data_IF_866440260469
#
_entry.id   IF_866440260469
#
_cell.length_a   1.000
_cell.length_b   1.000
_cell.length_c   1.000
_cell.angle_alpha   90.00
_cell.angle_beta   90.00
_cell.angle_gamma   90.00
#
_symmetry.space_group_name_H-M   'P 1'
#
loop_
_entity.id
_entity.type
_entity.pdbx_description
1 polymer ?
#
# COMPACT_ATOMS: atom_id res chain seq x y z
N UNK A 1 -63.08 -63.46 -42.52
CA UNK A 1 -62.42 -64.07 -41.83
C UNK A 1 -60.89 -63.58 -41.44
N UNK A 2 -60.57 -63.77 -40.32
CA UNK A 2 -59.75 -63.09 -39.05
C UNK A 2 -58.60 -63.72 -39.44
N UNK A 3 -57.17 -63.37 -39.57
CA UNK A 3 -56.49 -64.20 -39.16
C UNK A 3 -54.99 -62.51 -38.31
N UNK A 4 -55.25 -62.73 -36.96
CA UNK A 4 -54.12 -61.67 -36.10
C UNK A 4 -53.09 -62.29 -36.24
N UNK A 5 -51.96 -61.56 -36.81
CA UNK A 5 -50.69 -62.07 -36.25
C UNK A 5 -50.19 -60.79 -35.07
N UNK A 6 -49.62 -61.37 -33.97
CA UNK A 6 -49.04 -61.15 -33.12
C UNK A 6 -47.97 -60.77 -33.24
N UNK A 7 -47.01 -59.57 -33.80
CA UNK A 7 -46.07 -59.02 -33.32
C UNK A 7 -45.15 -58.89 -32.20
N UNK A 8 -44.41 -60.13 -31.76
CA UNK A 8 -43.99 -59.73 -30.18
C UNK A 8 -42.83 -58.61 -30.45
N UNK A 9 -42.61 -58.13 -29.37
CA UNK A 9 -41.79 -56.55 -29.21
C UNK A 9 -40.70 -57.02 -28.49
N UNK A 10 -39.69 -57.25 -28.60
CA UNK A 10 -38.56 -57.68 -28.16
C UNK A 10 -37.79 -56.04 -27.61
N UNK A 11 -37.94 -55.64 -26.06
CA UNK A 11 -37.14 -54.89 -25.56
C UNK A 11 -35.77 -55.14 -25.01
N UNK A 12 -34.91 -54.39 -25.74
CA UNK A 12 -33.33 -54.11 -25.51
C UNK A 12 -33.21 -53.74 -24.52
N UNK A 13 -33.20 -54.10 -22.99
CA UNK A 13 -32.59 -52.78 -21.95
C UNK A 13 -31.05 -52.73 -22.27
N UNK A 14 -30.94 -51.63 -22.65
CA UNK A 14 -29.26 -51.18 -22.59
C UNK A 14 -29.03 -50.88 -21.27
N UNK A 15 -28.29 -51.22 -20.31
CA UNK A 15 -28.00 -50.78 -18.88
C UNK A 15 -26.47 -49.73 -18.97
N UNK A 16 -27.36 -48.41 -19.05
CA UNK A 16 -26.19 -47.68 -18.93
C UNK A 16 -25.72 -47.70 -17.80
N UNK A 17 -23.78 -47.87 -17.77
CA UNK A 17 -23.09 -48.00 -16.04
C UNK A 17 -22.15 -46.21 -16.58
N UNK A 18 -23.14 -45.72 -15.29
CA UNK A 18 -22.44 -44.42 -14.76
C UNK A 18 -21.80 -44.27 -14.15
N UNK A 19 -20.36 -44.29 -14.44
CA UNK A 19 -18.96 -44.33 -14.07
C UNK A 19 -19.07 -43.32 -12.96
N UNK A 20 -18.40 -43.49 -11.66
CA UNK A 20 -18.10 -42.44 -10.94
C UNK A 20 -17.07 -40.95 -11.15
N UNK A 21 -18.16 -39.76 -11.32
CA UNK A 21 -17.00 -38.96 -11.90
C UNK A 21 -16.42 -38.26 -10.74
N UNK A 22 -15.25 -38.81 -10.87
CA UNK A 22 -13.79 -38.55 -9.80
C UNK A 22 -13.66 -37.06 -10.13
N UNK A 23 -14.33 -35.87 -9.26
CA UNK A 23 -13.96 -34.90 -8.72
C UNK A 23 -12.56 -34.33 -8.37
N UNK A 24 -11.44 -34.18 -9.17
CA UNK A 24 -10.07 -33.80 -9.16
C UNK A 24 -10.56 -32.28 -9.00
N UNK A 25 -9.89 -32.22 -7.37
CA UNK A 25 -9.93 -30.71 -6.89
C UNK A 25 -9.00 -30.12 -7.77
N UNK A 26 -9.35 -29.04 -8.73
CA UNK A 26 -8.66 -27.79 -9.16
C UNK A 26 -7.79 -27.16 -8.35
N UNK A 27 -6.17 -27.44 -8.79
CA UNK A 27 -5.49 -26.51 -7.59
C UNK A 27 -5.44 -25.52 -7.99
N UNK A 28 -6.24 -24.92 -6.89
CA UNK A 28 -6.79 -23.44 -6.83
C UNK A 28 -5.62 -22.32 -7.04
N UNK A 29 -4.40 -21.85 -8.30
CA UNK A 29 -4.03 -21.06 -8.23
C UNK A 29 -3.85 -19.66 -6.98
N UNK A 30 -3.58 -19.82 -5.95
CA UNK A 30 -3.67 -18.76 -4.89
C UNK A 30 -2.69 -18.13 -5.70
N UNK A 31 -3.34 -16.90 -6.33
CA UNK A 31 -2.62 -16.02 -7.01
C UNK A 31 -2.24 -15.30 -5.89
N UNK A 32 -0.99 -15.69 -5.04
CA UNK A 32 -0.06 -14.60 -4.31
C UNK A 32 -0.48 -13.19 -4.40
N UNK A 33 -1.90 -12.54 -4.06
CA UNK A 33 -1.64 -11.32 -3.92
C UNK A 33 -0.18 -10.63 -3.27
N UNK A 34 0.14 -9.82 -4.68
CA UNK A 34 1.65 -9.37 -3.99
C UNK A 34 1.18 -8.03 -3.12
N UNK A 35 2.13 -8.97 -1.71
CA UNK A 35 1.26 -7.41 -0.54
C UNK A 35 2.13 -6.36 -1.07
N UNK A 36 1.43 -4.73 -1.63
CA UNK A 36 2.13 -4.02 -1.94
C UNK A 36 3.36 -3.64 -1.34
N UNK A 37 4.02 -2.99 -1.29
CA UNK A 37 5.45 -2.88 -0.28
C UNK A 37 5.99 -1.31 -0.16
N UNK A 38 6.06 -0.66 0.21
CA UNK A 38 6.82 0.31 1.11
C UNK A 38 7.95 0.62 0.47
N UNK A 39 9.22 0.97 0.14
CA UNK A 39 10.83 1.04 -0.34
C UNK A 39 11.09 2.15 0.58
N UNK A 40 11.88 1.77 1.62
CA UNK A 40 12.85 3.02 2.27
C UNK A 40 14.19 2.83 1.16
N UNK A 41 14.84 4.07 1.02
CA UNK A 41 16.42 3.31 -0.02
C UNK A 41 17.12 4.73 0.26
N UNK A 42 18.17 4.74 -0.39
CA UNK A 42 19.41 5.89 -0.68
C UNK A 42 20.32 5.61 0.76
N UNK A 43 20.55 7.07 0.80
CA UNK A 43 21.22 7.35 1.91
C UNK A 43 20.94 7.03 3.46
N UNK A 44 20.78 5.83 3.78
CA UNK A 44 20.33 5.51 4.78
C UNK A 44 20.98 4.18 5.53
N UNK A 45 21.14 3.71 6.80
CA UNK A 45 21.74 2.96 7.63
C UNK A 45 21.24 1.48 7.12
N UNK A 46 19.76 1.45 7.11
CA UNK A 46 19.13 0.30 7.14
C UNK A 46 18.24 0.35 6.22
N UNK A 47 17.97 -0.55 4.83
CA UNK A 47 16.95 0.16 3.88
C UNK A 47 15.85 -0.78 4.54
N UNK A 48 14.54 -0.39 4.21
CA UNK A 48 13.09 -1.02 4.66
C UNK A 48 12.66 -1.23 3.28
N UNK A 49 11.93 -1.90 3.67
CA UNK A 49 10.49 -3.10 2.98
C UNK A 49 9.64 -3.57 3.83
N UNK A 50 8.68 -2.74 3.49
CA UNK A 50 7.17 -2.31 4.41
C UNK A 50 6.13 -2.87 3.76
N UNK A 51 5.10 -3.97 4.40
CA UNK A 51 3.82 -3.98 4.04
C UNK A 51 2.87 -3.04 4.82
N UNK A 52 1.73 -3.38 4.50
CA UNK A 52 0.57 -2.81 5.41
C UNK A 52 0.43 -3.19 6.61
N UNK A 53 1.05 -4.61 6.52
CA UNK A 53 0.76 -5.35 8.08
C UNK A 53 1.49 -4.87 8.96
N UNK A 54 3.29 -4.28 7.96
CA UNK A 54 4.25 -3.88 9.08
C UNK A 54 3.98 -2.58 9.46
N UNK A 55 3.44 -1.75 8.89
CA UNK A 55 2.85 -0.43 9.43
C UNK A 55 2.03 -0.55 10.65
N UNK A 56 1.11 -1.66 10.18
CA UNK A 56 0.20 -1.68 11.51
C UNK A 56 0.81 -1.85 12.92
N UNK A 57 1.90 -2.69 13.27
CA UNK A 57 2.35 -2.81 14.42
C UNK A 57 2.93 -1.69 14.51
N UNK A 58 3.81 -0.69 13.98
CA UNK A 58 4.37 0.48 14.47
C UNK A 58 3.80 1.36 15.23
N UNK A 59 4.01 2.59 16.13
CA UNK A 59 3.12 3.60 16.27
C UNK A 59 2.31 4.27 15.55
N UNK A 60 1.41 4.67 15.94
CA UNK A 60 0.14 4.74 15.10
C UNK A 60 -0.03 6.49 15.57
N UNK A 61 0.04 7.54 14.12
CA UNK A 61 -0.44 8.62 14.31
C UNK A 61 -1.89 8.79 13.64
N UNK A 62 -3.23 9.39 14.04
CA UNK A 62 -3.81 9.84 13.66
C UNK A 62 -4.34 11.68 13.35
N UNK A 63 -4.14 11.93 12.39
CA UNK A 63 -4.55 13.42 11.26
C UNK A 63 -5.72 13.78 11.10
N UNK A 64 -6.64 14.20 11.69
CA UNK A 64 -8.04 15.06 11.10
C UNK A 64 -7.27 16.28 9.91
N UNK A 65 -7.72 16.23 8.54
CA UNK A 65 -7.74 17.18 7.29
C UNK A 65 -9.29 17.72 6.41
N UNK A 66 -8.94 18.75 6.75
CA UNK A 66 -10.21 19.26 6.04
C UNK A 66 -9.68 19.05 4.12
N UNK A 67 -10.51 18.29 3.21
CA UNK A 67 -10.12 18.08 1.77
C UNK A 67 -10.79 19.32 1.57
N UNK A 68 -9.96 20.39 0.70
CA UNK A 68 -9.79 21.54 -0.03
C UNK A 68 -10.78 21.09 -1.01
N UNK A 69 -11.21 20.49 -1.67
CA UNK A 69 -12.09 20.06 -2.60
C UNK A 69 -13.52 19.95 -2.11
N UNK A 70 -13.80 18.89 -1.23
CA UNK A 70 -15.11 18.92 -0.95
C UNK A 70 -15.69 19.11 0.78
N UNK A 71 -14.65 19.95 1.44
CA UNK A 71 -15.27 20.74 2.20
C UNK A 71 -15.25 20.03 3.55
N UNK A 72 -14.89 18.65 3.46
CA UNK A 72 -15.24 17.34 4.27
C UNK A 72 -13.90 17.33 5.39
N UNK A 73 -14.24 17.11 6.27
CA UNK A 73 -12.74 16.35 7.12
C UNK A 73 -12.73 14.52 6.96
N UNK A 74 -11.68 14.59 6.52
CA UNK A 74 -11.25 13.48 6.47
C UNK A 74 -10.01 12.91 7.75
N UNK A 75 -10.56 11.78 8.05
CA UNK A 75 -9.12 11.30 9.45
C UNK A 75 -8.07 10.13 8.80
N UNK A 76 -7.00 10.57 8.95
CA UNK A 76 -5.52 9.76 8.49
C UNK A 76 -5.30 8.79 9.51
N UNK A 77 -5.02 7.93 9.19
CA UNK A 77 -4.01 6.43 10.25
C UNK A 77 -2.56 6.45 9.32
N UNK A 78 -1.71 6.47 9.75
CA UNK A 78 -0.91 5.78 9.72
C UNK A 78 0.23 6.10 10.77
N UNK A 79 2.03 6.17 9.92
CA UNK A 79 2.92 6.29 10.74
C UNK A 79 3.96 7.60 10.32
N UNK A 80 4.38 8.20 11.28
CA UNK A 80 4.86 9.49 11.36
C UNK A 80 6.52 8.78 10.65
N UNK A 81 6.65 9.72 9.24
CA UNK A 81 7.54 9.65 8.00
C UNK A 81 8.95 9.71 8.83
N UNK A 82 9.00 10.51 9.99
CA UNK A 82 10.30 10.85 10.83
C UNK A 82 10.69 9.64 11.52
N UNK A 83 9.71 8.37 12.11
CA UNK A 83 9.62 7.17 12.58
C UNK A 83 10.57 6.07 11.56
N UNK A 84 10.07 6.44 10.68
CA UNK A 84 10.59 5.36 8.97
C UNK A 84 11.46 5.77 8.83
N UNK A 85 11.95 6.98 9.02
CA UNK A 85 13.42 7.79 8.50
C UNK A 85 14.21 7.03 9.52
N UNK A 86 13.95 7.57 11.02
CA UNK A 86 14.71 7.00 12.26
C UNK A 86 14.86 5.78 12.01
N UNK A 87 14.12 5.03 11.72
CA UNK A 87 14.07 3.31 11.73
C UNK A 87 15.26 3.18 10.57
N UNK A 88 14.85 3.61 9.42
CA UNK A 88 16.06 3.30 8.49
C UNK A 88 17.71 3.76 9.15
N UNK A 89 17.80 4.66 10.26
CA UNK A 89 19.16 5.11 10.57
C UNK A 89 19.28 6.30 10.09
N UNK A 90 18.53 6.97 9.35
CA UNK A 90 18.71 8.51 8.81
C UNK A 90 18.83 9.53 10.14
N UNK A 91 19.63 10.39 10.26
CA UNK A 91 20.42 11.26 11.19
C UNK A 91 18.40 12.33 11.19
N UNK A 92 18.56 12.60 12.81
CA UNK A 92 17.55 12.89 13.70
C UNK A 92 17.71 13.74 14.78
N UNK A 93 17.06 14.53 15.01
CA UNK A 93 17.18 15.73 16.60
C UNK A 93 18.35 16.22 16.22
N UNK A 94 19.29 16.11 17.75
CA UNK A 94 20.37 16.45 17.40
C UNK A 94 21.50 16.48 16.62
N UNK A 95 21.19 15.36 16.05
CA UNK A 95 22.43 15.45 14.90
C UNK A 95 22.11 15.82 13.69
N UNK A 96 20.89 16.20 13.31
CA UNK A 96 20.27 17.25 11.86
C UNK A 96 21.15 18.62 11.90
N UNK A 97 22.69 18.71 11.56
CA UNK A 97 23.80 19.16 11.56
C UNK A 97 24.79 19.39 10.12
N UNK A 98 25.51 20.16 9.85
CA UNK A 98 26.19 20.23 8.89
C UNK A 98 25.71 19.23 7.73
N UNK A 99 26.31 18.21 7.04
CA UNK A 99 26.27 17.34 6.04
C UNK A 99 24.83 17.26 6.02
N UNK A 100 23.70 16.77 7.23
CA UNK A 100 22.87 16.18 7.41
C UNK A 100 21.55 17.38 6.99
N UNK A 101 21.75 18.59 7.02
CA UNK A 101 21.17 19.89 6.42
C UNK A 101 21.08 19.85 5.20
N UNK A 102 22.02 18.78 4.20
CA UNK A 102 21.60 19.18 2.96
C UNK A 102 21.17 17.61 2.56
N UNK A 103 20.64 16.76 3.13
CA UNK A 103 19.84 15.84 3.10
C UNK A 103 18.19 15.92 2.65
N UNK A 104 17.88 15.15 1.62
CA UNK A 104 16.43 15.58 1.32
C UNK A 104 15.59 13.95 1.08
N UNK A 105 14.54 13.64 1.14
CA UNK A 105 13.94 12.67 0.96
C UNK A 105 13.09 12.45 -0.96
N UNK A 106 13.28 11.98 -1.39
CA UNK A 106 12.45 11.64 -2.68
C UNK A 106 11.26 10.49 -1.99
N UNK A 107 9.89 11.49 -2.19
CA UNK A 107 8.78 10.31 -2.29
C UNK A 107 8.14 9.68 -3.46
N UNK A 108 7.91 8.85 -4.28
CA UNK A 108 7.75 8.29 -5.65
C UNK A 108 6.17 7.59 -5.27
N UNK A 109 5.30 7.93 -6.34
CA UNK A 109 4.57 7.27 -6.63
C UNK A 109 4.23 5.98 -7.19
N UNK A 110 3.42 5.23 -7.39
CA UNK A 110 3.28 4.09 -8.52
C UNK A 110 3.26 4.17 -9.76
N UNK A 111 2.96 4.93 -9.79
CA UNK A 111 2.26 6.41 -11.39
C UNK A 111 3.57 7.41 -11.84
N UNK A 112 4.82 6.97 -11.01
CA UNK A 112 6.51 8.15 -11.28
C UNK A 112 5.83 9.63 -10.52
N UNK A 113 4.61 10.12 -10.35
CA UNK A 113 5.09 11.23 -9.72
C UNK A 113 5.61 11.26 -8.18
N UNK A 114 6.38 12.29 -8.46
CA UNK A 114 7.68 12.44 -6.84
C UNK A 114 7.37 13.84 -6.86
N UNK A 115 7.92 13.72 -5.43
CA UNK A 115 7.69 15.24 -4.47
C UNK A 115 9.06 14.93 -3.31
N UNK A 116 9.91 16.34 -3.43
CA UNK A 116 10.96 16.49 -2.70
C UNK A 116 10.19 17.28 -1.23
N UNK A 117 11.10 16.27 -0.21
CA UNK A 117 11.26 16.99 1.13
C UNK A 117 12.66 17.39 2.08
N UNK A 118 12.58 18.60 2.15
CA UNK A 118 13.78 18.53 3.18
C UNK A 118 13.92 17.49 4.22
N UNK A 119 15.34 16.77 4.46
CA UNK A 119 15.28 16.03 5.91
C UNK A 119 14.93 17.06 7.14
N UNK A 120 14.83 18.40 7.21
CA UNK A 120 14.95 19.38 8.37
C UNK A 120 13.42 19.42 8.74
N UNK A 121 12.53 19.94 7.15
CA UNK A 121 11.04 20.05 7.13
C UNK A 121 10.38 18.75 7.83
N UNK A 122 10.56 17.44 8.01
CA UNK A 122 10.66 16.07 7.86
C UNK A 122 10.91 15.89 9.98
N UNK A 123 11.64 16.61 10.43
CA UNK A 123 12.25 16.65 11.98
C UNK A 123 11.48 17.23 13.07
N UNK A 124 10.85 16.98 13.89
CA UNK A 124 9.53 17.32 14.68
C UNK A 124 10.64 18.29 15.43
N UNK A 125 11.77 18.03 15.96
CA UNK A 125 12.77 18.69 16.73
C UNK A 125 12.76 20.53 15.79
N UNK A 126 12.95 20.37 14.49
CA UNK A 126 13.10 21.08 13.94
C UNK A 126 11.89 22.22 13.65
N UNK A 127 11.02 21.86 12.74
CA UNK A 127 9.74 22.42 12.43
C UNK A 127 8.49 21.50 13.36
N UNK A 128 7.59 22.12 13.58
CA UNK A 128 6.24 21.57 14.08
C UNK A 128 4.88 21.02 12.99
N UNK A 129 5.72 20.23 12.03
CA UNK A 129 5.12 19.72 10.85
C UNK A 129 5.47 18.31 10.39
N UNK A 130 4.00 17.41 11.09
CA UNK A 130 3.76 15.93 11.27
C UNK A 130 3.35 15.77 9.39
N UNK A 131 4.38 14.71 9.10
CA UNK A 131 3.83 14.15 7.88
C UNK A 131 4.07 12.91 7.96
N UNK A 132 2.73 11.99 7.46
CA UNK A 132 2.88 10.29 7.87
C UNK A 132 2.76 9.71 6.49
N UNK A 133 2.81 8.90 6.52
CA UNK A 133 2.17 7.40 5.74
C UNK A 133 1.15 7.13 6.43
N UNK A 134 -0.16 7.66 5.61
CA UNK A 134 -1.28 6.84 5.65
C UNK A 134 -1.30 5.12 5.22
N UNK A 135 -2.47 4.57 5.80
CA UNK A 135 -2.72 3.17 5.25
C UNK A 135 -3.92 3.14 5.46
N UNK A 136 -4.79 4.10 6.41
CA UNK A 136 -6.00 4.24 6.41
C UNK A 136 -6.89 5.36 6.13
N UNK A 137 -8.09 5.48 5.98
CA UNK A 137 -8.43 6.62 5.92
C UNK A 137 -10.08 7.00 6.56
N UNK A 138 -10.71 7.33 7.30
CA UNK A 138 -12.09 7.44 7.86
C UNK A 138 -12.36 6.09 8.50
N UNK A 139 -11.61 5.64 9.30
CA UNK A 139 -11.30 4.31 9.92
C UNK A 139 -11.34 3.01 8.93
N UNK A 140 -10.94 2.77 7.63
CA UNK A 140 -10.88 2.27 5.95
C UNK A 140 -9.83 2.21 5.34
N UNK A 141 -9.29 0.70 5.17
CA UNK A 141 -8.17 0.57 4.22
C UNK A 141 -8.37 1.89 2.89
N UNK A 142 -7.09 2.17 3.00
CA UNK A 142 -7.01 3.53 1.75
C UNK A 142 -7.54 2.65 0.33
N UNK A 143 -8.86 3.39 -0.50
CA UNK A 143 -9.15 2.98 -1.72
C UNK A 143 -8.03 2.61 -2.84
N UNK A 144 -7.85 2.25 -3.93
CA UNK A 144 -7.29 1.31 -4.60
C UNK A 144 -6.66 2.60 -5.38
N UNK A 145 -7.65 3.99 -6.19
CA UNK A 145 -6.85 5.12 -6.25
C UNK A 145 -6.20 5.66 -5.46
N UNK A 146 -5.75 5.27 -4.20
CA UNK A 146 -5.31 6.57 -2.97
C UNK A 146 -4.27 5.39 -2.54
N UNK A 147 -4.37 4.38 -2.21
CA UNK A 147 -3.31 3.04 -1.57
C UNK A 147 -2.48 2.42 -2.25
N UNK A 148 -2.37 1.10 -1.92
CA UNK A 148 -2.02 0.91 -0.05
C UNK A 148 -1.62 1.94 0.97
N UNK A 149 -0.44 2.48 0.00
CA UNK A 149 -0.09 3.88 1.21
C UNK A 149 -0.01 5.19 0.50
N UNK A 150 -0.11 6.19 1.77
CA UNK A 150 -0.49 7.83 1.20
C UNK A 150 0.33 8.46 2.16
N UNK A 151 1.02 9.53 0.86
CA UNK A 151 2.14 10.58 2.01
C UNK A 151 0.98 11.43 2.51
N UNK A 152 0.59 11.99 3.96
CA UNK A 152 -0.14 13.33 4.18
C UNK A 152 0.35 14.11 4.93
N UNK A 153 0.69 15.50 4.40
CA UNK A 153 1.27 16.57 4.70
C UNK A 153 0.38 17.81 5.43
N UNK A 154 -0.17 17.99 6.23
CA UNK A 154 -1.40 18.27 6.85
C UNK A 154 -1.30 19.89 6.72
N UNK A 155 0.08 20.34 7.21
CA UNK A 155 0.40 21.97 7.61
C UNK A 155 0.59 22.35 5.96
N UNK A 156 -0.04 21.88 4.63
CA UNK A 156 0.34 22.54 3.27
C UNK A 156 -0.68 22.98 3.10
N UNK A 157 -0.89 23.88 2.32
CA UNK A 157 -2.07 24.97 2.02
C UNK A 157 -2.69 23.81 0.87
N UNK A 158 -2.17 23.36 -0.08
CA UNK A 158 -2.34 22.46 -1.05
C UNK A 158 -1.95 21.05 -0.82
N UNK A 159 -2.49 20.00 -0.82
CA UNK A 159 -2.04 18.41 -0.88
C UNK A 159 -1.17 18.13 -2.33
N UNK A 160 -0.42 19.03 -2.58
CA UNK A 160 0.65 18.82 -3.62
C UNK A 160 1.50 17.79 -3.46
N UNK A 161 2.32 18.16 -2.38
CA UNK A 161 2.76 16.75 -2.00
C UNK A 161 2.59 15.97 -1.44
N UNK A 162 1.01 15.69 -1.11
CA UNK A 162 0.56 14.11 -0.83
C UNK A 162 0.39 13.19 -2.13
N UNK A 163 1.50 12.00 -1.68
CA UNK A 163 1.47 11.47 -2.56
C UNK A 163 0.81 9.87 -2.42
N UNK A 164 -0.37 9.75 -3.45
CA UNK A 164 -1.08 8.73 -3.27
C UNK A 164 -0.67 7.54 -3.71
N UNK A 165 -0.94 6.36 -3.62
CA UNK A 165 -0.08 5.43 -4.54
C UNK A 165 1.85 5.37 -4.01
N UNK A 166 1.85 5.67 -2.68
CA UNK A 166 3.23 5.95 -2.46
C UNK A 166 3.92 4.29 -2.55
N UNK A 167 4.83 4.44 -3.53
CA UNK A 167 5.52 2.71 -3.70
C UNK A 167 7.16 3.33 -3.18
N UNK A 168 7.50 4.17 -3.16
CA UNK A 168 9.11 4.50 -2.38
C UNK A 168 9.55 5.97 -1.55
N UNK A 169 10.20 6.03 -0.83
CA UNK A 169 10.81 6.66 -0.07
C UNK A 169 12.58 6.70 -0.19
N UNK A 170 12.95 7.45 -1.36
CA UNK A 170 14.72 7.48 -1.49
C UNK A 170 15.07 8.88 -0.57
N UNK A 171 15.82 8.60 0.30
CA UNK A 171 16.75 9.26 1.18
C UNK A 171 18.21 9.71 0.13
N UNK A 172 18.41 10.93 -0.20
CA UNK A 172 19.54 11.99 -0.81
C UNK A 172 20.36 12.55 -0.20
N UNK A 173 21.97 12.89 -0.13
CA UNK A 173 22.61 13.53 0.16
C UNK A 173 22.79 14.63 -0.97
N UNK A 174 22.24 15.65 -0.96
CA UNK A 174 23.32 16.46 -1.79
C UNK A 174 24.49 16.72 -1.64
N UNK A 175 25.33 16.43 -2.75
CA UNK A 175 26.59 16.80 -2.84
C UNK A 175 27.21 18.01 -3.77
N UNK A 176 28.20 18.43 -2.51
CA UNK A 176 28.13 20.40 -3.14
C UNK A 176 29.66 20.01 -3.95
N UNK A 177 29.63 19.81 -4.84
CA UNK A 177 30.96 20.14 -5.45
C UNK A 177 32.14 21.20 -5.29
#
# INVERSE_FOLDING_TARGET
MLHRHIRAFVILLSTLAVGPLSLVPEPRAQTAASSAELRISGAVTTPLVLTASDLKKMPRKTLSVVNPHEKKTEVYEGVLLEELLRKAGVPQGEKMRGPAMTTYVVAEAEDGYRVVFSLAELDLGIVDSEVIVADTMDGAPLAAKQGPFRLVAPHEKRPARWVRMLKSITVVRASVQ
#
